data_IF_818268356460
#
_entry.id   IF_818268356460
#
_cell.length_a   1.000
_cell.length_b   1.000
_cell.length_c   1.000
_cell.angle_alpha   90.00
_cell.angle_beta   90.00
_cell.angle_gamma   90.00
#
_symmetry.space_group_name_H-M   'P 1'
#
loop_
_entity.id
_entity.type
_entity.pdbx_description
1 polymer ?
#
# COMPACT_ATOMS: atom_id res chain seq x y z
N UNK A 1 4.68 9.57 -15.88
CA UNK A 1 5.16 8.36 -15.84
C UNK A 1 5.95 8.18 -14.68
N UNK A 2 7.03 8.58 -15.04
CA UNK A 2 8.57 8.41 -13.74
C UNK A 2 8.10 8.98 -12.30
N UNK A 3 7.27 9.83 -12.07
CA UNK A 3 6.59 9.87 -10.83
C UNK A 3 5.73 8.77 -9.94
N UNK A 4 4.91 7.96 -10.88
CA UNK A 4 4.33 6.86 -10.79
C UNK A 4 5.25 5.67 -10.27
N UNK A 5 5.94 5.57 -11.41
CA UNK A 5 7.15 4.81 -11.27
C UNK A 5 7.47 4.37 -9.78
N UNK A 6 8.13 5.78 -8.79
CA UNK A 6 8.54 6.05 -7.28
C UNK A 6 7.71 5.46 -6.58
N UNK A 7 6.49 5.89 -6.70
CA UNK A 7 5.64 5.33 -5.57
C UNK A 7 5.06 3.82 -6.04
N UNK A 8 5.06 3.18 -7.25
CA UNK A 8 5.10 1.82 -7.55
C UNK A 8 6.18 1.01 -6.83
N UNK A 9 7.47 1.55 -7.45
CA UNK A 9 8.89 0.95 -6.95
C UNK A 9 8.94 1.25 -5.42
N UNK A 10 8.40 1.47 -4.91
CA UNK A 10 8.17 1.56 -3.07
C UNK A 10 7.51 0.64 -2.88
N UNK A 11 6.51 0.16 -3.17
CA UNK A 11 5.22 -1.15 -3.01
C UNK A 11 5.52 -2.45 -3.60
N UNK A 12 6.47 -2.61 -5.06
CA UNK A 12 7.01 -3.43 -5.84
C UNK A 12 7.83 -4.67 -5.54
N UNK A 13 8.77 -4.43 -3.93
CA UNK A 13 9.78 -5.36 -3.60
C UNK A 13 9.69 -5.29 -2.08
N UNK A 14 8.49 -6.27 -1.91
CA UNK A 14 8.67 -6.86 -0.55
C UNK A 14 7.69 -7.91 -0.57
N UNK A 15 9.15 -9.34 -0.64
CA UNK A 15 7.85 -10.37 0.04
C UNK A 15 9.39 -11.10 1.07
N UNK A 16 9.36 -10.72 1.93
CA UNK A 16 10.02 -11.69 3.51
C UNK A 16 8.69 -11.39 4.35
N UNK A 17 8.38 -12.61 4.68
CA UNK A 17 7.70 -13.48 5.71
C UNK A 17 8.57 -13.22 7.40
N UNK A 18 7.91 -12.51 8.22
CA UNK A 18 8.61 -11.92 9.38
C UNK A 18 6.97 -12.19 10.42
N UNK A 19 6.84 -13.42 11.11
CA UNK A 19 5.82 -13.24 12.00
C UNK A 19 5.40 -12.83 13.30
N UNK A 20 4.73 -11.48 13.62
CA UNK A 20 4.97 -11.30 14.83
C UNK A 20 3.52 -10.84 15.01
N UNK A 21 2.89 -11.31 16.56
CA UNK A 21 1.62 -11.38 16.79
C UNK A 21 1.23 -9.37 17.15
N UNK A 22 -0.22 -9.70 16.71
CA UNK A 22 -0.83 -8.02 17.26
C UNK A 22 -2.27 -8.54 17.31
N UNK A 23 -2.85 -9.10 18.91
CA UNK A 23 -4.25 -9.33 19.04
C UNK A 23 -4.81 -8.16 19.61
N UNK A 24 -5.53 -6.96 19.43
CA UNK A 24 -6.23 -6.26 19.83
C UNK A 24 -6.73 -5.07 19.07
N UNK A 25 -6.16 -4.16 19.28
CA UNK A 25 -6.02 -2.60 18.13
C UNK A 25 -6.10 -3.34 16.92
N UNK A 26 -5.66 -4.14 16.22
CA UNK A 26 -6.35 -4.44 15.03
C UNK A 26 -7.60 -4.82 14.26
N UNK A 27 -8.26 -5.48 15.13
CA UNK A 27 -10.37 -5.69 14.86
C UNK A 27 -10.74 -4.38 14.61
N UNK A 28 -10.33 -3.20 15.74
CA UNK A 28 -10.80 -1.83 15.56
C UNK A 28 -10.32 -1.17 14.43
N UNK A 29 -9.01 -1.37 13.50
CA UNK A 29 -8.33 -0.84 12.85
C UNK A 29 -9.11 -1.19 11.40
N UNK A 30 -9.38 -2.49 11.05
CA UNK A 30 -9.95 -3.11 10.39
C UNK A 30 -11.55 -2.98 10.02
N UNK A 31 -12.07 -2.66 10.74
CA UNK A 31 -13.54 -2.21 11.42
C UNK A 31 -13.21 -0.62 10.67
N UNK A 32 -12.60 0.21 11.08
CA UNK A 32 -12.77 1.86 10.80
C UNK A 32 -11.82 1.76 9.31
N UNK A 33 -11.20 0.58 8.76
CA UNK A 33 -11.17 0.71 7.35
C UNK A 33 -12.25 0.37 6.56
N UNK A 34 -13.19 -0.36 7.06
CA UNK A 34 -14.24 -0.64 6.00
C UNK A 34 -14.76 0.43 5.51
N UNK A 35 -14.52 1.80 6.38
CA UNK A 35 -15.27 3.02 5.78
C UNK A 35 -15.04 3.55 4.62
N UNK A 36 -13.77 3.21 4.10
CA UNK A 36 -13.40 3.45 3.02
C UNK A 36 -13.11 2.94 1.45
N UNK A 37 -14.01 1.52 1.86
CA UNK A 37 -13.91 0.52 1.08
C UNK A 37 -15.05 0.95 0.17
N UNK A 38 -15.41 0.89 -0.92
CA UNK A 38 -16.30 0.69 -1.40
C UNK A 38 -16.58 -0.58 -2.40
N UNK A 39 -17.94 -0.59 -2.69
CA UNK A 39 -18.34 -1.80 -3.98
C UNK A 39 -17.17 -2.08 -4.77
N UNK A 40 -16.78 -1.05 -5.85
CA UNK A 40 -15.65 -1.01 -6.86
C UNK A 40 -13.99 -0.93 -6.14
N UNK A 41 -14.07 -0.63 -5.03
CA UNK A 41 -12.26 -0.84 -4.74
C UNK A 41 -12.14 -2.28 -5.38
N UNK A 42 -10.86 -2.44 -6.51
CA UNK A 42 -10.73 -4.01 -6.48
C UNK A 42 -9.65 -4.31 -6.17
N UNK A 43 -8.51 -3.38 -5.20
CA UNK A 43 -7.38 -3.41 -4.66
C UNK A 43 -7.25 -2.81 -3.73
N UNK A 44 -6.06 -3.74 -2.37
CA UNK A 44 -6.05 -2.42 -1.95
C UNK A 44 -4.42 -3.31 -1.14
N UNK A 45 -3.42 -2.53 -1.06
CA UNK A 45 -2.56 -2.63 -0.77
C UNK A 45 -1.87 -1.92 0.59
N UNK A 46 -1.65 -2.91 1.80
CA UNK A 46 -1.39 -2.39 3.15
C UNK A 46 0.04 -2.83 3.39
N UNK A 47 1.12 -1.57 3.94
CA UNK A 47 2.28 -1.86 3.96
C UNK A 47 2.62 -1.54 5.42
N UNK A 48 2.66 -2.29 6.52
CA UNK A 48 2.85 -2.31 8.13
C UNK A 48 4.09 -1.56 7.89
N UNK A 49 4.51 -0.49 8.29
CA UNK A 49 5.75 0.64 8.21
C UNK A 49 6.35 0.07 9.24
N UNK A 50 5.55 -0.58 10.20
CA UNK A 50 6.73 -1.18 11.55
C UNK A 50 7.76 -1.70 11.39
N UNK A 51 7.32 -3.05 10.52
CA UNK A 51 7.67 -4.12 10.18
C UNK A 51 8.48 -3.90 8.82
N UNK A 52 9.31 -2.99 8.14
CA UNK A 52 9.75 -2.79 7.08
C UNK A 52 11.15 -2.31 7.67
N UNK A 53 12.13 -3.33 6.87
CA UNK A 53 13.68 -3.32 6.80
C UNK A 53 14.32 -3.03 5.32
N UNK A 54 14.91 -2.15 5.14
CA UNK A 54 14.87 -1.01 4.21
C UNK A 54 16.25 -1.67 3.82
N UNK A 55 17.46 -1.88 4.85
CA UNK A 55 18.44 -2.56 4.21
C UNK A 55 18.35 -4.04 3.94
N UNK A 56 17.36 -5.07 4.71
CA UNK A 56 16.86 -5.67 3.64
C UNK A 56 16.46 -6.47 2.27
N UNK A 57 15.44 -5.20 2.26
CA UNK A 57 15.04 -5.53 0.52
C UNK A 57 16.13 -4.46 -0.16
N UNK A 58 17.12 -3.67 -0.32
CA UNK A 58 18.12 -3.08 0.04
C UNK A 58 19.56 -4.40 -0.61
N UNK A 59 19.52 -4.99 -0.02
CA UNK A 59 20.56 -6.51 0.25
C UNK A 59 19.90 -7.52 -1.21
N UNK A 60 18.28 -7.47 -1.01
CA UNK A 60 17.56 -8.38 -2.16
C UNK A 60 17.56 -7.88 -3.52
N UNK A 61 18.05 -6.49 -3.54
CA UNK A 61 17.18 -6.35 -5.13
C UNK A 61 18.95 -5.77 -5.29
N UNK A 62 20.19 -5.65 -5.26
CA UNK A 62 21.47 -6.27 -4.89
C UNK A 62 21.71 -6.84 -5.63
N UNK A 63 20.96 -8.47 -4.52
CA UNK A 63 21.61 -9.41 -4.96
C UNK A 63 20.93 -9.95 -6.24
N UNK A 64 19.38 -9.54 -6.31
CA UNK A 64 18.86 -9.53 -8.24
C UNK A 64 19.23 -9.45 -8.67
N UNK A 65 19.71 -7.63 -8.72
CA UNK A 65 20.23 -7.19 -9.76
C UNK A 65 21.55 -7.49 -10.37
N UNK A 66 21.89 -8.45 -9.53
CA UNK A 66 23.64 -8.81 -9.50
C UNK A 66 24.41 -7.35 -9.59
N UNK A 67 24.34 -6.46 -8.75
CA UNK A 67 24.75 -4.60 -8.85
C UNK A 67 25.99 -5.12 -8.30
N UNK A 68 27.02 -4.81 -8.94
CA UNK A 68 28.52 -4.14 -8.63
C UNK A 68 28.80 -2.72 -7.80
N UNK A 69 28.71 -3.01 -6.45
CA UNK A 69 29.13 -2.12 -5.42
C UNK A 69 29.87 -0.66 -6.17
N UNK A 70 30.41 -0.63 -7.14
CA UNK A 70 31.10 0.17 -7.65
C UNK A 70 30.53 0.82 -8.87
N UNK A 71 29.05 0.33 -9.26
CA UNK A 71 28.35 0.99 -10.25
C UNK A 71 27.04 1.85 -9.95
N UNK A 72 27.41 3.24 -10.92
CA UNK A 72 26.43 4.13 -10.59
C UNK A 72 24.90 3.76 -9.83
N UNK A 73 24.30 2.59 -10.13
CA UNK A 73 23.25 2.11 -9.72
C UNK A 73 23.03 2.46 -8.25
N UNK A 74 24.39 1.14 -8.25
CA UNK A 74 24.40 1.23 -6.53
C UNK A 74 24.66 1.59 -6.35
N UNK A 75 25.35 2.60 -5.86
CA UNK A 75 25.43 4.33 -5.45
C UNK A 75 24.17 5.15 -5.41
N UNK A 76 23.72 5.08 -6.41
CA UNK A 76 22.44 5.89 -6.58
C UNK A 76 21.11 4.98 -5.59
N UNK A 77 21.01 3.98 -5.88
CA UNK A 77 20.11 3.11 -4.60
C UNK A 77 20.64 3.46 -3.34
N UNK A 78 22.01 3.09 -3.04
CA UNK A 78 22.18 3.22 -1.42
C UNK A 78 21.75 4.96 -0.96
N UNK A 79 22.14 5.77 -1.88
CA UNK A 79 21.16 7.21 -0.91
C UNK A 79 20.08 7.11 -1.19
N UNK A 80 19.54 6.89 -2.41
CA UNK A 80 17.62 6.12 -2.05
C UNK A 80 17.47 5.85 -0.87
N UNK A 81 17.85 4.23 -0.67
CA UNK A 81 17.43 3.63 1.01
C UNK A 81 17.87 4.71 1.94
N UNK A 82 18.62 5.09 2.04
CA UNK A 82 19.37 6.07 3.50
C UNK A 82 18.20 6.94 3.04
N UNK A 83 17.64 7.91 1.81
CA UNK A 83 17.00 8.73 2.23
C UNK A 83 15.16 8.21 2.55
N UNK A 84 14.85 6.82 2.19
CA UNK A 84 13.66 6.34 2.78
C UNK A 84 13.78 5.58 3.91
N UNK A 85 14.95 5.51 4.52
CA UNK A 85 15.35 4.92 5.89
C UNK A 85 15.23 6.32 7.10
N UNK A 86 15.30 7.38 6.45
CA UNK A 86 15.31 8.80 7.47
C UNK A 86 13.59 9.10 7.06
N UNK A 87 12.95 8.83 6.43
CA UNK A 87 11.35 9.23 5.68
C UNK A 87 10.47 8.30 6.86
N UNK A 88 11.15 6.91 6.79
CA UNK A 88 10.70 5.86 7.73
C UNK A 88 10.72 6.57 8.55
N UNK A 89 11.43 6.98 9.66
CA UNK A 89 12.02 6.95 10.72
C UNK A 89 11.34 8.19 11.40
N UNK A 90 11.32 9.34 10.20
CA UNK A 90 10.91 10.58 10.72
C UNK A 90 8.67 9.90 10.76
N UNK A 91 8.61 9.24 9.90
CA UNK A 91 7.15 8.81 10.12
C UNK A 91 6.56 8.02 11.02
N UNK A 92 7.39 7.48 11.71
CA UNK A 92 7.24 6.53 12.76
C UNK A 92 7.25 7.36 14.49
N UNK A 93 8.24 8.69 14.36
CA UNK A 93 8.25 9.49 15.26
C UNK A 93 7.11 10.22 15.14
N UNK A 94 6.27 10.56 13.78
CA UNK A 94 5.31 11.89 14.00
C UNK A 94 3.94 10.27 14.35
N UNK A 95 3.82 9.35 14.75
CA UNK A 95 2.95 8.20 15.13
C UNK A 95 2.85 7.46 14.03
N UNK A 96 2.88 7.60 12.69
CA UNK A 96 2.50 6.86 11.75
C UNK A 96 2.97 5.23 11.62
N UNK A 97 1.93 4.42 11.58
CA UNK A 97 2.33 3.01 12.00
C UNK A 97 2.63 2.18 10.09
N UNK A 98 1.05 2.38 9.95
CA UNK A 98 1.33 1.70 8.30
C UNK A 98 0.64 2.39 6.92
N UNK A 99 0.54 1.80 6.08
CA UNK A 99 0.20 2.44 4.73
C UNK A 99 -1.50 1.21 4.20
N UNK A 100 -2.02 2.40 3.95
CA UNK A 100 -3.28 1.20 3.01
C UNK A 100 -3.32 2.45 1.57
N UNK A 101 -2.70 1.71 0.54
CA UNK A 101 -3.06 2.20 -0.89
C UNK A 101 -4.72 1.89 -1.23
N UNK A 102 -5.64 2.67 -1.58
CA UNK A 102 -7.17 2.06 -2.17
C UNK A 102 -7.17 2.23 -2.97
N UNK A 103 -7.30 1.31 -3.88
CA UNK A 103 -7.35 1.43 -5.72
C UNK A 103 -9.26 1.27 -5.92
N UNK A 104 -10.00 2.23 -6.24
CA UNK A 104 -11.28 2.15 -6.69
C UNK A 104 -11.36 1.86 -8.07
N UNK A 105 -12.31 2.07 -8.62
CA UNK A 105 -12.84 2.24 -9.95
C UNK A 105 -13.54 3.60 -10.20
N UNK A 106 -14.16 4.11 -8.74
CA UNK A 106 -14.37 5.84 -9.15
C UNK A 106 -13.31 6.48 -9.25
N UNK A 107 -11.63 5.92 -8.93
CA UNK A 107 -10.82 7.14 -9.10
C UNK A 107 -10.00 6.43 -10.02
N UNK A 108 -10.05 5.79 -10.76
CA UNK A 108 -8.99 4.91 -11.96
C UNK A 108 -8.86 5.89 -12.87
N UNK A 109 -7.39 6.28 -13.30
CA UNK A 109 -6.30 5.11 -12.78
C UNK A 109 -5.41 6.08 -11.87
N UNK A 110 -5.99 6.48 -10.77
CA UNK A 110 -5.76 7.42 -9.48
C UNK A 110 -5.94 6.17 -7.94
N UNK A 111 -5.46 6.69 -7.11
CA UNK A 111 -5.88 5.69 -5.58
C UNK A 111 -5.65 6.96 -4.52
N UNK A 112 -5.82 6.71 -3.39
CA UNK A 112 -5.85 7.62 -2.36
C UNK A 112 -5.11 6.63 -1.09
N UNK A 113 -4.65 7.09 0.05
CA UNK A 113 -3.60 6.66 1.17
C UNK A 113 -4.51 6.99 1.77
N UNK A 114 -4.55 5.99 3.19
CA UNK A 114 -4.89 5.79 4.31
C UNK A 114 -3.63 5.35 5.60
N UNK A 115 -2.96 6.77 5.89
CA UNK A 115 -1.99 6.68 6.90
C UNK A 115 -2.65 6.42 8.28
N UNK A 116 -2.18 4.93 8.76
CA UNK A 116 -2.29 4.52 10.54
C UNK A 116 -2.12 4.75 10.83
N UNK A 117 -2.26 5.66 12.40
CA UNK A 117 -1.52 6.26 13.55
C UNK A 117 -1.80 5.58 14.27
N UNK A 118 -1.18 6.06 15.58
CA UNK A 118 -0.76 5.79 16.95
C UNK A 118 -2.02 6.57 17.39
N UNK A 119 -2.57 5.91 18.71
CA UNK A 119 -3.35 6.92 19.77
C UNK A 119 -2.41 8.24 20.05
N UNK A 120 -0.87 8.30 20.16
CA UNK A 120 -0.30 9.22 20.18
C UNK A 120 0.13 10.46 19.23
N UNK A 121 0.06 10.29 17.89
CA UNK A 121 0.26 10.45 17.05
C UNK A 121 -0.12 12.18 16.95
N UNK A 122 1.03 12.80 16.67
CA UNK A 122 0.77 14.11 16.32
C UNK A 122 0.27 14.40 14.97
N UNK A 123 -1.06 14.54 14.46
CA UNK A 123 -1.57 14.49 13.23
C UNK A 123 -0.87 15.87 12.30
N UNK A 124 -0.81 17.11 13.59
CA UNK A 124 -0.41 18.14 12.58
C UNK A 124 1.11 18.10 12.44
N UNK A 125 2.08 17.41 12.98
CA UNK A 125 3.16 16.94 12.20
C UNK A 125 3.19 15.70 11.29
N UNK A 126 2.98 15.06 11.21
CA UNK A 126 2.47 13.98 10.30
C UNK A 126 2.10 14.27 8.82
N UNK A 127 0.82 15.65 9.20
CA UNK A 127 0.41 16.18 8.14
C UNK A 127 1.33 16.85 7.09
N UNK A 128 2.11 17.55 7.70
CA UNK A 128 3.19 18.78 7.37
C UNK A 128 4.77 17.75 6.54
N UNK A 129 4.83 16.42 7.38
CA UNK A 129 5.98 15.74 6.84
C UNK A 129 5.51 14.92 6.01
N UNK A 130 4.31 14.66 5.28
CA UNK A 130 3.96 14.19 4.13
C UNK A 130 3.49 15.29 3.29
N UNK A 131 3.48 16.45 3.39
CA UNK A 131 3.05 17.86 2.51
C UNK A 131 4.62 17.51 2.47
N UNK A 132 5.63 17.87 2.89
CA UNK A 132 6.92 17.95 2.45
C UNK A 132 7.95 16.92 2.27
N UNK A 133 7.51 15.76 2.23
CA UNK A 133 7.65 14.78 1.34
C UNK A 133 7.27 14.58 0.07
N UNK A 134 6.09 15.38 -0.04
CA UNK A 134 5.04 15.39 -1.66
C UNK A 134 5.71 16.75 -2.31
N UNK A 135 6.66 17.61 -1.66
CA UNK A 135 7.08 18.29 -2.45
C UNK A 135 8.43 18.05 -2.52
N UNK A 136 9.36 17.69 -2.00
CA UNK A 136 10.46 17.10 -1.93
C UNK A 136 10.62 15.61 -3.41
N UNK A 137 9.38 14.49 -2.87
CA UNK A 137 9.49 13.96 -4.31
C UNK A 137 8.69 14.17 -5.79
N UNK A 138 8.36 15.41 -5.23
CA UNK A 138 7.04 16.17 -6.27
C UNK A 138 6.34 14.74 -7.05
N UNK A 139 5.42 14.21 -6.36
CA UNK A 139 4.32 13.12 -6.60
C UNK A 139 3.33 13.82 -7.06
N UNK A 140 2.77 14.19 -6.24
CA UNK A 140 1.44 15.51 -6.91
C UNK A 140 1.86 16.56 -6.85
N UNK A 141 0.97 17.72 -7.86
CA UNK A 141 1.28 19.20 -7.46
C UNK A 141 0.38 19.58 -6.04
N UNK A 142 0.58 20.44 -5.27
CA UNK A 142 0.42 21.24 -4.41
C UNK A 142 -1.30 21.54 -4.13
N UNK A 143 -1.73 22.40 -5.58
CA UNK A 143 -3.47 22.50 -5.34
C UNK A 143 -3.86 21.34 -5.85
N UNK A 144 -3.04 19.85 -6.19
CA UNK A 144 -3.99 19.19 -6.07
C UNK A 144 -3.87 18.20 -5.60
N UNK A 145 -3.57 17.99 -4.27
CA UNK A 145 -3.23 17.20 -3.15
C UNK A 145 -4.05 17.96 -1.87
N UNK A 146 -4.92 16.84 -1.34
CA UNK A 146 -5.54 17.48 -0.23
C UNK A 146 -5.31 15.71 1.07
N UNK A 147 -5.47 16.32 2.26
CA UNK A 147 -5.80 15.62 3.34
C UNK A 147 -6.75 15.52 4.07
N UNK A 148 -7.16 14.57 5.00
CA UNK A 148 -8.22 15.02 6.08
C UNK A 148 -8.35 14.01 7.40
N UNK A 149 -8.23 14.42 8.38
CA UNK A 149 -8.30 13.18 9.51
C UNK A 149 -9.79 12.61 9.29
N UNK A 150 -9.88 11.23 9.88
CA UNK A 150 -11.18 10.37 10.29
C UNK A 150 -10.89 9.77 10.97
N UNK A 151 -10.55 9.23 12.45
CA UNK A 151 -10.65 8.70 13.37
C UNK A 151 -9.11 8.92 13.11
N UNK A 152 -8.30 7.32 13.50
CA UNK A 152 -6.75 7.15 13.62
C UNK A 152 -6.14 7.34 12.20
N UNK A 153 -7.10 7.78 11.20
CA UNK A 153 -6.38 7.56 9.99
C UNK A 153 -5.85 8.85 9.65
N UNK A 154 -5.13 9.23 8.80
CA UNK A 154 -5.20 10.29 7.73
C UNK A 154 -5.28 9.94 6.34
N UNK A 155 -6.35 10.46 5.67
CA UNK A 155 -6.18 10.35 4.53
C UNK A 155 -6.01 11.25 3.53
N UNK A 156 -5.68 10.85 2.55
CA UNK A 156 -4.60 11.58 1.82
C UNK A 156 -4.69 11.27 -0.15
N UNK A 157 -4.54 12.22 -0.65
CA UNK A 157 -4.89 11.84 -1.81
C UNK A 157 -5.15 12.95 -2.98
N UNK A 158 -5.36 12.74 -4.08
CA UNK A 158 -5.45 14.34 -5.03
C UNK A 158 -7.33 14.61 -4.94
N UNK A 159 -7.18 15.94 -4.83
CA UNK A 159 -8.27 16.73 -4.22
C UNK A 159 -9.52 16.17 -4.14
N UNK A 160 -9.90 15.52 -5.79
CA UNK A 160 -10.93 15.88 -6.06
C UNK A 160 -11.51 14.15 -5.40
N UNK A 161 -10.51 13.35 -5.27
CA UNK A 161 -10.79 12.27 -4.74
C UNK A 161 -11.01 12.15 -3.35
N UNK A 162 -10.30 13.32 -2.77
CA UNK A 162 -10.79 13.38 -1.20
C UNK A 162 -11.75 13.68 -0.88
N UNK A 163 -12.20 14.89 -1.78
CA UNK A 163 -13.39 15.35 -1.91
C UNK A 163 -14.47 14.12 -1.86
N UNK A 164 -14.61 13.23 -2.81
CA UNK A 164 -14.87 12.15 -3.25
C UNK A 164 -15.30 11.18 -1.52
N UNK A 165 -14.04 10.97 -1.51
CA UNK A 165 -14.03 10.05 -0.06
C UNK A 165 -14.27 10.45 1.19
N UNK A 166 -14.37 12.07 1.66
CA UNK A 166 -15.45 12.70 2.58
C UNK A 166 -16.61 12.28 3.22
N UNK A 167 -17.58 12.30 1.48
CA UNK A 167 -18.95 11.88 1.55
C UNK A 167 -18.96 10.32 1.15
N UNK A 168 -18.14 9.20 0.94
CA UNK A 168 -18.31 7.89 0.77
C UNK A 168 -19.30 7.12 1.68
N UNK A 169 -20.35 6.20 1.86
CA UNK A 169 -21.02 5.85 2.44
C UNK A 169 -20.34 4.41 2.56
N UNK A 170 -20.04 3.78 3.81
CA UNK A 170 -19.52 2.68 3.93
C UNK A 170 -20.18 1.24 3.33
N UNK A 171 -19.71 0.39 3.04
CA UNK A 171 -19.97 -1.06 2.46
C UNK A 171 -19.57 -1.66 3.86
N UNK A 172 -20.39 -2.78 4.52
CA UNK A 172 -19.71 -3.57 5.16
C UNK A 172 -19.22 -4.69 4.38
N UNK A 173 -17.80 -4.31 4.19
CA UNK A 173 -16.84 -5.81 3.63
C UNK A 173 -15.87 -6.82 4.83
N UNK A 174 -16.65 -7.29 5.24
CA UNK A 174 -16.24 -7.81 6.59
C UNK A 174 -15.15 -9.13 6.16
N UNK A 175 -15.25 -9.55 4.65
CA UNK A 175 -14.03 -10.02 4.14
C UNK A 175 -12.64 -9.45 3.86
N UNK A 176 -12.96 -8.40 3.39
CA UNK A 176 -11.45 -8.09 3.24
C UNK A 176 -11.07 -7.27 4.87
N UNK A 177 -11.71 -7.41 6.02
CA UNK A 177 -11.28 -7.81 7.27
C UNK A 177 -10.14 -8.76 7.68
N UNK A 178 -11.38 -9.70 7.32
CA UNK A 178 -10.63 -11.71 7.72
C UNK A 178 -9.12 -11.93 6.66
N UNK A 179 -9.37 -10.88 5.45
CA UNK A 179 -8.32 -11.38 4.72
C UNK A 179 -7.08 -10.54 5.23
N UNK A 180 -7.14 -9.17 5.63
CA UNK A 180 -6.28 -8.50 6.46
C UNK A 180 -5.79 -8.99 7.83
N UNK A 181 -6.68 -9.94 8.56
CA UNK A 181 -5.92 -10.43 9.47
C UNK A 181 -5.36 -11.71 9.56
N UNK A 182 -6.22 -12.37 8.67
CA UNK A 182 -5.50 -13.78 7.75
C UNK A 182 -3.88 -13.92 7.60
N UNK A 183 -3.43 -12.54 7.23
CA UNK A 183 -2.15 -12.21 6.83
C UNK A 183 -1.32 -11.26 7.63
N UNK A 184 -1.55 -11.03 8.85
CA UNK A 184 -0.71 -9.65 10.15
C UNK A 184 0.32 -9.59 9.73
N UNK A 185 1.24 -11.25 9.62
CA UNK A 185 2.27 -11.53 9.82
C UNK A 185 3.05 -10.68 8.39
N UNK A 186 2.84 -10.32 7.62
CA UNK A 186 2.91 -9.61 6.03
C UNK A 186 3.46 -8.34 6.38
N UNK A 187 4.81 -7.80 5.96
CA UNK A 187 5.34 -6.56 6.11
C UNK A 187 4.50 -5.37 4.71
N UNK A 188 3.88 -6.31 3.63
CA UNK A 188 3.11 -5.75 3.09
C UNK A 188 1.95 -7.16 2.58
N UNK A 189 1.15 -6.77 2.18
CA UNK A 189 -0.34 -7.49 2.09
C UNK A 189 -0.96 -6.74 0.46
N UNK A 190 -1.06 -7.63 -0.09
CA UNK A 190 -2.11 -7.07 -1.56
C UNK A 190 -3.24 -7.68 -1.16
N UNK A 191 -4.01 -7.19 -1.64
CA UNK A 191 -5.86 -7.69 -1.60
C UNK A 191 -6.30 -7.07 -2.72
N UNK A 192 -6.95 -8.32 -3.58
CA UNK A 192 -7.07 -8.07 -4.46
C UNK A 192 -8.92 -8.07 -4.46
N UNK A 193 -10.02 -7.14 -4.16
CA UNK A 193 -11.38 -7.38 -3.88
C UNK A 193 -12.34 -7.00 -5.07
N UNK A 194 -12.11 -7.91 -6.03
CA UNK A 194 -13.02 -7.98 -7.44
C UNK A 194 -14.54 -7.97 -6.91
N UNK A 195 -15.32 -6.94 -7.41
CA UNK A 195 -16.72 -7.35 -7.53
C UNK A 195 -17.30 -8.19 -7.79
N UNK A 196 -18.55 -8.78 -7.47
CA UNK A 196 -19.11 -9.75 -8.00
C UNK A 196 -18.90 -10.26 -9.89
N UNK A 197 -19.55 -9.07 -10.13
CA UNK A 197 -19.36 -9.10 -11.64
C UNK A 197 -17.97 -9.40 -12.34
N UNK A 198 -16.91 -8.48 -11.62
CA UNK A 198 -15.60 -8.94 -11.87
C UNK A 198 -14.78 -10.31 -11.77
N UNK A 199 -15.73 -10.46 -10.74
CA UNK A 199 -15.28 -12.18 -10.07
C UNK A 199 -15.19 -12.91 -11.46
N UNK A 200 -16.74 -13.33 -11.73
CA UNK A 200 -17.37 -13.72 -12.60
C UNK A 200 -16.49 -13.46 -14.21
N UNK A 201 -16.32 -12.28 -14.77
CA UNK A 201 -15.68 -11.86 -15.67
C UNK A 201 -14.04 -13.08 -15.50
N UNK A 202 -13.32 -12.95 -14.27
CA UNK A 202 -12.35 -13.22 -13.87
C UNK A 202 -12.38 -14.94 -14.21
N UNK A 203 -13.11 -15.39 -12.99
CA UNK A 203 -13.10 -16.79 -13.52
C UNK A 203 -13.87 -17.35 -15.17
N UNK A 204 -14.27 -16.90 -15.91
CA UNK A 204 -14.56 -17.16 -17.31
C UNK A 204 -13.27 -16.91 -18.14
N UNK A 205 -12.23 -16.22 -18.03
CA UNK A 205 -11.76 -15.55 -18.43
C UNK A 205 -10.15 -16.23 -18.12
N UNK A 206 -10.30 -16.77 -16.51
CA UNK A 206 -9.01 -17.79 -15.88
C UNK A 206 -8.43 -18.82 -17.35
N UNK A 207 -10.17 -19.80 -17.58
CA UNK A 207 -9.46 -21.02 -18.61
C UNK A 207 -8.42 -20.35 -19.66
N UNK A 208 -9.07 -19.42 -20.46
CA UNK A 208 -8.49 -18.71 -21.34
C UNK A 208 -6.47 -18.36 -21.49
N UNK A 209 -6.43 -17.76 -19.91
CA UNK A 209 -5.16 -17.36 -19.48
C UNK A 209 -4.35 -18.29 -19.26
N UNK A 210 -5.12 -19.53 -18.89
CA UNK A 210 -4.08 -20.67 -18.64
C UNK A 210 -3.46 -21.29 -19.81
N UNK A 211 -4.06 -20.99 -21.13
CA UNK A 211 -3.68 -21.74 -22.31
C UNK A 211 -2.11 -21.05 -22.83
N UNK A 212 -2.24 -18.92 -22.50
CA UNK A 212 -1.47 -18.31 -23.24
C UNK A 212 -0.21 -18.42 -21.41
N UNK A 213 -0.68 -18.42 -20.25
CA UNK A 213 0.24 -18.73 -19.39
C UNK A 213 1.02 -20.02 -18.64
N UNK A 214 1.12 -20.86 -19.68
CA UNK A 214 1.52 -22.28 -19.92
C UNK A 214 3.21 -21.83 -19.93
N UNK A 215 3.34 -21.35 -20.42
CA UNK A 215 4.94 -20.38 -20.52
C UNK A 215 5.45 -19.83 -19.39
N UNK A 216 4.66 -19.28 -18.78
CA UNK A 216 5.14 -18.50 -17.63
C UNK A 216 5.05 -19.24 -15.83
N UNK A 217 5.67 -19.24 -14.47
CA UNK A 217 5.54 -19.83 -13.14
C UNK A 217 4.30 -18.99 -12.31
N UNK A 218 3.10 -18.87 -13.40
CA UNK A 218 1.97 -18.25 -12.79
C UNK A 218 1.28 -19.51 -11.63
N UNK A 219 1.57 -20.52 -12.38
CA UNK A 219 0.75 -21.62 -11.13
C UNK A 219 1.44 -21.57 -9.63
N UNK A 220 1.99 -20.58 -9.41
CA UNK A 220 3.03 -20.01 -7.91
C UNK A 220 1.76 -18.83 -7.03
N UNK A 221 2.03 -18.29 -8.42
CA UNK A 221 0.84 -16.78 -7.95
C UNK A 221 -0.27 -16.84 -7.30
N UNK A 222 -1.27 -17.68 -8.44
CA UNK A 222 -2.53 -18.67 -8.24
C UNK A 222 -3.04 -19.20 -7.38
N UNK A 223 -1.98 -20.14 -6.78
CA UNK A 223 -1.84 -21.32 -5.91
C UNK A 223 -1.74 -20.34 -4.03
N UNK A 224 -1.27 -18.78 -4.53
CA UNK A 224 -1.18 -18.28 -3.37
C UNK A 224 -2.37 -17.25 -3.10
N UNK A 225 -3.22 -17.34 -4.20
CA UNK A 225 -4.38 -15.96 -3.98
C UNK A 225 -5.52 -17.11 -3.39
N UNK A 226 -6.10 -16.43 -2.01
CA UNK A 226 -6.93 -16.79 -1.36
C UNK A 226 -8.21 -16.18 -1.72
N UNK A 227 -9.19 -16.54 -2.83
CA UNK A 227 -10.08 -15.94 -3.31
C UNK A 227 -11.37 -16.14 -1.69
N UNK A 228 -11.03 -14.56 -1.50
CA UNK A 228 -12.49 -13.59 -0.57
C UNK A 228 -13.73 -13.97 -1.83
#
# INVERSE_FOLDING_TARGET
>A
MRKVMVVLLLLGVMVSAAAGQTGGDRSAQIEQLGRFIEEDTYAIIHVDVQKVNIKAIFDKCVEVGQWEEQSDYYQQFQEFSQKIEQLIYTFRQTGGRGLYAIFSGADFPGFFVLVDTSEEADFSRLSRFIENTNQELNVVDEDEFDQYRSGRFLVMGLAETIGRVKTIKSATRPEVGAALAAADEATVQLLFTPSADQRRVLEEMLPLMYEELETMPVGAIIKGMQWL
#
